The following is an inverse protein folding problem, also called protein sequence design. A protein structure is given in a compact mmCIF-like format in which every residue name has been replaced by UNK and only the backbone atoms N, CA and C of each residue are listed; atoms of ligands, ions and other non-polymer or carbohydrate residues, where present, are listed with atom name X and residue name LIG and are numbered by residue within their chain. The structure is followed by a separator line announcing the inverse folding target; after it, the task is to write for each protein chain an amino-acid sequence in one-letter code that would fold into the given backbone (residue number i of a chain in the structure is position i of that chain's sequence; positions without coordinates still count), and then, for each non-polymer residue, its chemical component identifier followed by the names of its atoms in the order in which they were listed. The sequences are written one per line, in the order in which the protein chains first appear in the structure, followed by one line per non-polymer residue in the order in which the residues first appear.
data_IF_223004193004
#
_entry.id   IF_223004193004
#
_cell.length_a   1.000
_cell.length_b   1.000
_cell.length_c   1.000
_cell.angle_alpha   90.00
_cell.angle_beta   90.00
_cell.angle_gamma   90.00
#
_symmetry.space_group_name_H-M   'P 1'
#
loop_
_entity.id
_entity.type
_entity.pdbx_description
1 polymer ?
#
# COMPACT_ATOMS: atom_id res chain seq x y z
N UNK A 1 -18.83 -8.09 -20.99
CA UNK A 1 -18.27 -6.53 -20.62
C UNK A 1 -16.95 -6.24 -20.70
N UNK A 2 -16.67 -4.96 -21.45
CA UNK A 2 -15.27 -4.41 -21.24
C UNK A 2 -14.34 -4.77 -19.67
N UNK A 3 -13.04 -4.70 -20.16
CA UNK A 3 -12.42 -4.72 -18.68
C UNK A 3 -12.07 -3.31 -18.74
N UNK A 4 -12.22 -2.65 -17.24
CA UNK A 4 -11.45 -1.63 -16.94
C UNK A 4 -9.66 -1.37 -16.92
N UNK A 5 -8.99 -0.26 -16.80
CA UNK A 5 -7.36 -0.37 -16.96
C UNK A 5 -6.69 -1.48 -16.30
N UNK A 6 -6.91 -1.26 -15.01
CA UNK A 6 -6.43 -2.04 -13.54
C UNK A 6 -6.38 -3.64 -14.41
N UNK A 7 -7.58 -3.88 -14.98
CA UNK A 7 -8.18 -5.41 -15.32
C UNK A 7 -6.93 -5.28 -17.00
N UNK A 8 -7.44 -4.40 -17.35
CA UNK A 8 -6.15 -4.64 -19.00
C UNK A 8 -4.61 -4.79 -18.16
N UNK A 9 -4.27 -4.21 -17.53
CA UNK A 9 -2.84 -4.42 -16.92
C UNK A 9 -2.16 -5.18 -16.17
N UNK A 10 -3.19 -5.45 -15.56
CA UNK A 10 -3.16 -6.89 -14.74
C UNK A 10 -3.62 -8.39 -15.42
N UNK A 11 -4.11 -8.45 -16.44
CA UNK A 11 -5.02 -9.44 -17.04
C UNK A 11 -5.84 -10.07 -15.97
N UNK A 12 -6.70 -9.63 -15.07
CA UNK A 12 -7.33 -9.80 -14.24
C UNK A 12 -9.03 -10.13 -14.66
N UNK A 13 -9.83 -10.59 -14.48
CA UNK A 13 -11.07 -10.27 -14.36
C UNK A 13 -11.93 -9.53 -13.70
N UNK A 14 -12.48 -8.57 -14.58
CA UNK A 14 -13.56 -7.26 -14.26
C UNK A 14 -14.93 -7.55 -13.72
N UNK A 15 -15.84 -7.12 -13.26
CA UNK A 15 -16.87 -6.87 -13.11
C UNK A 15 -17.41 -7.93 -12.37
N UNK A 16 -16.17 -9.15 -11.66
CA UNK A 16 -17.01 -10.55 -10.38
C UNK A 16 -18.27 -9.47 -9.28
N UNK A 17 -19.30 -10.62 -9.23
CA UNK A 17 -20.18 -9.64 -8.20
C UNK A 17 -19.74 -10.26 -6.92
N UNK A 18 -18.52 -10.73 -6.42
CA UNK A 18 -18.57 -11.59 -5.35
C UNK A 18 -17.80 -9.96 -4.44
N UNK A 19 -17.12 -8.85 -4.65
CA UNK A 19 -17.18 -8.00 -4.06
C UNK A 19 -17.94 -6.27 -3.90
N UNK A 20 -18.85 -6.73 -5.20
CA UNK A 20 -19.30 -5.42 -5.54
C UNK A 20 -21.00 -6.06 -5.89
N UNK A 21 -21.95 -5.23 -6.04
CA UNK A 21 -23.59 -6.01 -6.33
C UNK A 21 -23.22 -4.69 -7.54
N UNK A 22 -22.67 -3.12 -7.70
CA UNK A 22 -23.00 -2.74 -8.65
C UNK A 22 -21.96 -3.26 -9.77
N UNK A 23 -22.34 -2.87 -10.50
CA UNK A 23 -21.38 -2.86 -12.08
C UNK A 23 -21.28 -1.71 -12.90
N UNK A 24 -20.13 -1.87 -13.56
CA UNK A 24 -19.95 -0.53 -14.54
C UNK A 24 -18.79 -0.18 -14.28
N UNK A 25 -18.74 0.90 -14.79
CA UNK A 25 -17.20 2.21 -14.45
C UNK A 25 -17.44 3.39 -13.36
N UNK A 26 -16.29 3.83 -12.97
CA UNK A 26 -15.95 4.70 -12.42
C UNK A 26 -14.82 5.92 -13.08
N UNK A 27 -14.89 6.72 -13.66
CA UNK A 27 -13.49 7.66 -13.81
C UNK A 27 -12.83 7.70 -12.71
N UNK A 28 -11.62 7.43 -12.71
CA UNK A 28 -10.71 7.22 -11.99
C UNK A 28 -10.25 8.91 -11.34
N UNK A 29 -10.41 9.66 -12.18
CA UNK A 29 -9.79 10.79 -11.81
C UNK A 29 -11.47 11.60 -10.99
N UNK A 30 -12.41 11.02 -10.80
CA UNK A 30 -13.65 11.31 -9.89
C UNK A 30 -13.28 10.78 -8.84
N UNK A 31 -12.41 9.97 -8.14
CA UNK A 31 -12.19 9.80 -6.88
C UNK A 31 -11.03 10.32 -5.99
N UNK A 32 -11.20 10.56 -4.96
CA UNK A 32 -10.76 11.07 -3.87
C UNK A 32 -9.32 10.74 -4.71
N UNK A 33 -8.20 11.62 -4.26
CA UNK A 33 -6.72 11.68 -4.90
C UNK A 33 -5.74 10.67 -4.02
N UNK A 34 -6.40 10.44 -2.97
CA UNK A 34 -5.70 9.71 -1.12
C UNK A 34 -6.03 8.41 -2.03
N UNK A 35 -7.28 8.40 -2.28
CA UNK A 35 -8.48 6.64 -3.06
C UNK A 35 -7.55 6.42 -4.00
N UNK A 36 -6.94 6.71 -5.13
CA UNK A 36 -6.76 6.97 -6.21
C UNK A 36 -5.19 6.24 -5.97
N UNK A 37 -4.39 7.12 -5.23
CA UNK A 37 -3.16 6.54 -4.84
C UNK A 37 -3.18 5.01 -4.16
N UNK A 38 -3.93 5.22 -3.00
CA UNK A 38 -4.24 3.48 -2.78
C UNK A 38 -4.23 2.55 -3.39
N UNK A 39 -5.09 2.91 -4.19
CA UNK A 39 -6.03 2.10 -5.61
C UNK A 39 -4.82 1.72 -6.33
N UNK A 40 -3.85 2.14 -6.93
CA UNK A 40 -2.75 2.13 -7.68
C UNK A 40 -1.66 1.61 -7.10
N UNK A 41 -1.03 1.68 -5.85
CA UNK A 41 -0.10 0.80 -5.33
C UNK A 41 -0.53 -0.43 -4.70
N UNK A 42 -2.20 -0.57 -3.98
CA UNK A 42 -2.27 -1.93 -3.74
C UNK A 42 -2.88 -2.69 -5.22
N UNK A 43 -2.91 -2.13 -6.09
CA UNK A 43 -2.70 -3.31 -7.42
C UNK A 43 -1.21 -3.35 -8.23
N UNK A 44 0.11 -2.89 -7.55
CA UNK A 44 1.17 -2.69 -8.13
C UNK A 44 1.51 -1.82 -9.43
N UNK A 45 0.85 -0.65 -9.60
CA UNK A 45 0.32 -0.16 -10.52
C UNK A 45 1.25 1.60 -10.78
N UNK A 46 1.94 2.20 -9.58
CA UNK A 46 2.25 3.36 -9.37
C UNK A 46 2.71 4.00 -10.65
N UNK A 47 3.77 3.11 -11.48
CA UNK A 47 4.46 3.80 -12.84
C UNK A 47 3.16 3.61 -13.56
N UNK A 48 2.01 3.54 -13.91
CA UNK A 48 1.49 3.48 -14.39
C UNK A 48 -0.26 4.39 -14.08
N UNK A 49 0.09 5.03 -12.91
CA UNK A 49 -0.87 5.81 -12.05
C UNK A 49 -1.41 7.00 -13.53
N UNK A 50 -0.53 7.68 -14.40
CA UNK A 50 -1.26 8.80 -15.26
C UNK A 50 -2.41 8.17 -16.40
N UNK A 51 -1.60 6.54 -17.02
CA UNK A 51 -2.44 5.93 -17.89
C UNK A 51 -3.95 5.42 -17.71
N UNK A 52 -4.06 5.11 -15.73
CA UNK A 52 -5.47 4.96 -15.94
C UNK A 52 -6.64 5.74 -15.74
N UNK A 53 -7.96 5.20 -16.66
CA UNK A 53 -8.44 6.58 -16.71
C UNK A 53 -9.71 5.66 -16.18
N UNK A 54 -10.64 4.61 -15.99
CA UNK A 54 -11.27 3.97 -15.77
C UNK A 54 -11.54 2.98 -14.70
N UNK A 55 -11.83 2.86 -13.82
CA UNK A 55 -11.93 1.11 -12.60
C UNK A 55 -13.21 0.91 -12.71
N UNK A 56 -12.94 -0.50 -12.71
CA UNK A 56 -14.57 -1.29 -12.47
C UNK A 56 -15.36 -1.15 -10.91
N UNK A 57 -16.37 -1.07 -10.72
CA UNK A 57 -16.51 -1.11 -9.08
C UNK A 57 -15.79 -2.14 -8.70
N UNK A 58 -16.01 -3.35 -8.90
CA UNK A 58 -15.51 -4.29 -8.76
C UNK A 58 -14.07 -4.58 -8.31
N UNK A 59 -12.89 -3.65 -9.22
CA UNK A 59 -11.95 -3.74 -9.12
C UNK A 59 -11.25 -2.10 -7.63
N UNK A 60 -12.82 -1.31 -7.37
CA UNK A 60 -12.69 -0.42 -6.91
C UNK A 60 -12.34 -0.91 -5.41
N UNK A 61 -14.23 -1.69 -4.95
CA UNK A 61 -14.05 -2.44 -4.07
C UNK A 61 -12.88 -3.59 -3.32
N UNK A 62 -12.61 -4.17 -4.34
CA UNK A 62 -11.31 -5.13 -4.18
C UNK A 62 -10.18 -4.30 -3.73
N UNK A 63 -9.33 -3.80 -4.03
CA UNK A 63 -8.29 -2.94 -3.98
C UNK A 63 -8.81 -1.87 -2.79
N UNK A 64 -9.69 -1.51 -2.66
CA UNK A 64 -10.31 -0.68 -1.27
C UNK A 64 -10.30 -1.53 -0.38
N UNK A 65 -11.88 -1.40 -0.19
CA UNK A 65 -12.36 -2.21 1.41
C UNK A 65 -11.60 -3.65 1.20
N UNK A 66 -11.61 -4.61 0.36
CA UNK A 66 -11.49 -5.76 0.63
C UNK A 66 -9.89 -6.16 0.88
N UNK A 67 -9.25 -5.60 0.27
CA UNK A 67 -7.76 -5.98 0.29
C UNK A 67 -7.07 -5.87 1.24
N UNK A 68 -7.60 -5.60 2.60
CA UNK A 68 -6.73 -5.15 3.64
C UNK A 68 -7.17 -6.82 4.46
N UNK A 69 -8.77 -7.13 4.35
CA UNK A 69 -9.29 -8.02 4.86
C UNK A 69 -8.95 -9.28 4.26
N UNK A 70 -7.90 -9.39 3.35
CA UNK A 70 -7.33 -10.56 2.74
C UNK A 70 -6.02 -10.83 3.26
N UNK A 71 -5.19 -9.42 4.00
CA UNK A 71 -4.17 -8.94 4.85
C UNK A 71 -4.72 -9.78 6.17
N UNK A 72 -4.13 -10.82 6.34
CA UNK A 72 -4.06 -11.98 7.66
C UNK A 72 -3.01 -11.75 8.38
N UNK A 73 -2.03 -11.60 7.76
CA UNK A 73 -0.75 -11.88 8.44
C UNK A 73 0.34 -10.83 8.53
N UNK A 74 1.08 -11.00 8.85
CA UNK A 74 2.82 -9.96 8.43
C UNK A 74 3.32 -9.89 7.23
N UNK A 75 3.79 -8.70 7.12
CA UNK A 75 4.21 -8.69 5.52
C UNK A 75 5.44 -8.72 6.00
N UNK A 76 6.34 -8.71 7.29
CA UNK A 76 7.76 -9.53 7.64
C UNK A 76 8.49 -8.66 6.61
N UNK A 77 8.91 -7.32 6.39
CA UNK A 77 9.67 -6.79 4.70
C UNK A 77 11.24 -6.91 5.85
N UNK A 78 11.68 -7.05 7.22
CA UNK A 78 12.91 -6.91 7.65
C UNK A 78 13.27 -8.15 8.17
N UNK A 79 12.87 -9.52 7.69
CA UNK A 79 12.90 -10.84 8.41
C UNK A 79 13.13 -11.21 9.49
N UNK A 80 12.57 -10.34 10.58
CA UNK A 80 12.32 -10.23 12.40
C UNK A 80 11.51 -11.86 12.39
N UNK A 81 10.69 -12.60 11.76
CA UNK A 81 10.31 -13.43 12.36
C UNK A 81 10.51 -14.61 11.15
N UNK A 82 9.97 -16.02 11.49
CA UNK A 82 9.98 -16.90 10.11
C UNK A 82 8.65 -16.75 9.41
N UNK A 83 8.37 -17.04 8.13
CA UNK A 83 6.98 -16.26 7.80
C UNK A 83 5.76 -17.92 7.77
N UNK A 84 6.49 -18.89 8.24
CA UNK A 84 6.01 -20.13 8.03
C UNK A 84 4.37 -20.00 9.88
N UNK A 85 5.45 -19.04 10.65
CA UNK A 85 4.70 -18.27 12.24
C UNK A 85 3.57 -17.68 11.84
N UNK A 86 3.03 -18.41 11.59
CA UNK A 86 1.13 -17.54 12.19
C UNK A 86 1.44 -16.59 12.65
N UNK A 87 1.94 -15.52 13.10
CA UNK A 87 1.71 -14.62 14.32
C UNK A 87 0.42 -13.60 13.87
N UNK A 88 -0.15 -14.67 15.17
CA UNK A 88 -1.43 -13.89 16.01
C UNK A 88 -1.39 -12.44 16.05
N UNK A 89 -2.56 -11.96 15.31
CA UNK A 89 -3.01 -10.83 15.53
C UNK A 89 -3.10 -9.41 16.49
N UNK A 90 -2.45 -10.39 17.85
CA UNK A 90 -2.11 -8.78 18.61
C UNK A 90 -0.73 -8.33 18.45
N UNK A 91 -1.21 -7.37 17.88
CA UNK A 91 -0.37 -5.73 17.60
C UNK A 91 0.44 -6.04 15.83
N UNK A 92 -1.20 -6.48 15.24
CA UNK A 92 -1.09 -6.17 13.45
C UNK A 92 -1.57 -4.88 13.03
N UNK A 93 -0.40 -3.62 13.35
CA UNK A 93 -0.23 -2.52 13.03
C UNK A 93 -0.50 -2.30 11.48
N UNK A 94 -1.51 -1.65 11.11
CA UNK A 94 -1.65 -1.10 9.34
C UNK A 94 -0.94 -0.39 9.17
N UNK A 95 -0.14 -0.24 8.02
CA UNK A 95 0.41 0.26 7.15
C UNK A 95 -0.03 1.62 6.56
N UNK A 96 -0.43 2.34 6.95
CA UNK A 96 -0.41 4.26 6.11
C UNK A 96 0.43 4.24 4.89
N UNK A 97 -0.54 5.08 4.38
CA UNK A 97 0.48 5.78 2.93
C UNK A 97 1.65 5.80 3.20
N UNK A 98 1.68 7.16 4.13
CA UNK A 98 2.64 7.84 4.57
C UNK A 98 4.08 6.74 5.15
N UNK A 99 3.43 5.71 5.89
CA UNK A 99 4.45 4.88 6.58
C UNK A 99 4.89 4.21 4.64
N UNK A 100 4.30 3.90 4.08
CA UNK A 100 4.68 3.06 3.07
C UNK A 100 5.64 4.36 2.29
N UNK A 101 5.51 4.79 2.14
CA UNK A 101 5.68 6.29 1.05
C UNK A 101 7.56 6.35 1.98
N UNK A 102 7.35 6.43 3.07
CA UNK A 102 8.81 6.70 3.77
C UNK A 102 9.50 5.55 4.29
N UNK A 103 8.90 4.35 4.30
CA UNK A 103 9.98 3.15 4.25
C UNK A 103 10.21 2.68 2.82
N UNK A 104 9.33 2.95 1.22
CA UNK A 104 10.01 2.96 0.52
C UNK A 104 11.27 3.71 -0.26
N UNK A 105 11.02 4.93 0.13
CA UNK A 105 12.48 5.74 0.02
C UNK A 105 13.57 5.08 0.61
N UNK A 106 13.11 4.11 1.95
CA UNK A 106 14.15 3.61 2.37
C UNK A 106 14.71 2.21 2.37
N UNK A 107 14.34 1.95 0.95
CA UNK A 107 14.53 0.60 0.43
C UNK A 107 13.75 -0.39 0.95
N UNK A 108 12.83 0.06 1.98
CA UNK A 108 11.66 -1.13 2.34
C UNK A 108 10.15 -1.57 1.77
N UNK A 109 10.22 -2.28 0.68
CA UNK A 109 8.80 -2.39 -0.29
C UNK A 109 8.16 -3.22 0.88
N UNK A 110 7.12 -2.07 1.27
CA UNK A 110 5.91 -2.42 1.49
C UNK A 110 4.57 -1.52 0.77
N UNK A 111 3.52 -2.05 1.01
CA UNK A 111 2.05 -1.77 0.26
C UNK A 111 1.02 -1.23 1.36
N UNK A 112 0.44 -0.35 1.28
CA UNK A 112 -0.50 0.78 2.14
C UNK A 112 -2.01 -0.52 2.67
N UNK A 113 -1.81 -0.65 3.76
CA UNK A 113 -3.34 -1.68 3.84
C UNK A 113 -2.73 -2.86 4.38
N UNK A 114 -0.95 -3.34 3.69
CA UNK A 114 -0.67 -4.17 4.71
C UNK A 114 -0.36 -4.14 6.38
N UNK A 115 0.27 -5.05 7.14
CA UNK A 115 0.07 -5.21 8.45
C UNK A 115 1.44 -5.87 8.79
N UNK A 116 2.29 -5.06 9.91
CA UNK A 116 3.32 -5.09 10.67
C UNK A 116 2.98 -5.97 11.95
N UNK A 117 3.32 -7.14 12.33
CA UNK A 117 3.69 -7.56 14.01
C UNK A 117 4.53 -6.28 14.52
N UNK A 118 3.83 -6.05 15.57
CA UNK A 118 4.96 -5.87 16.49
C UNK A 118 6.35 -5.31 16.76
N UNK A 119 7.59 -6.68 16.52
CA UNK A 119 8.45 -6.81 16.27
C UNK A 119 8.80 -5.64 15.21
N UNK A 120 8.24 -5.92 13.77
CA UNK A 120 8.54 -5.53 12.25
C UNK A 120 7.81 -3.90 12.74
N UNK A 121 6.69 -3.50 13.15
CA UNK A 121 6.79 -1.78 13.14
C UNK A 121 7.90 -0.96 14.22
N UNK A 122 8.24 -2.09 15.54
CA UNK A 122 9.44 -1.24 16.04
C UNK A 122 10.63 -0.89 15.12
N UNK A 123 11.00 -1.94 14.28
CA UNK A 123 11.64 -1.58 13.07
C UNK A 123 11.60 -0.71 12.28
N UNK A 124 10.15 -0.87 11.75
CA UNK A 124 9.53 0.36 10.82
C UNK A 124 10.01 1.59 11.85
N UNK A 125 10.09 1.73 12.78
CA UNK A 125 10.05 3.38 13.42
C UNK A 125 11.44 3.72 13.74
N UNK A 126 12.21 2.96 14.25
CA UNK A 126 13.86 3.00 14.31
C UNK A 126 14.41 3.46 13.30
N UNK A 127 13.95 2.81 12.28
CA UNK A 127 14.45 3.86 10.88
C UNK A 127 13.89 5.04 11.05
N UNK A 128 12.38 5.16 11.55
CA UNK A 128 12.24 6.44 11.43
C UNK A 128 12.73 7.71 12.23
N UNK A 129 12.94 6.93 13.66
CA UNK A 129 13.66 8.03 14.40
C UNK A 129 15.19 8.25 14.12
N UNK A 130 16.26 7.09 13.72
CA UNK A 130 17.37 7.50 13.24
C UNK A 130 17.53 8.35 11.71
N UNK A 131 16.73 8.43 11.06
CA UNK A 131 16.96 9.51 10.05
C UNK A 131 16.81 10.77 10.48
N UNK A 132 15.19 11.15 10.99
CA UNK A 132 15.29 12.57 11.59
C UNK A 132 16.64 12.53 12.26
N UNK A 133 17.15 12.26 13.00
CA UNK A 133 18.60 12.42 14.09
C UNK A 133 19.67 13.00 12.81
N UNK A 134 19.92 12.27 11.92
CA UNK A 134 20.96 12.47 10.58
C UNK A 134 20.46 13.82 10.06
N UNK A 135 19.22 13.31 9.28
CA UNK A 135 18.98 15.27 8.63
C UNK A 135 18.95 16.31 9.43
N UNK A 136 18.75 16.33 10.91
CA UNK A 136 19.31 17.38 12.13
C UNK A 136 20.43 17.53 11.98
N UNK A 137 22.08 16.43 12.00
CA UNK A 137 22.93 16.66 11.58
C UNK A 137 23.34 16.96 10.63
N UNK A 138 23.09 16.51 9.31
CA UNK A 138 23.68 17.43 8.12
C UNK A 138 22.94 18.51 8.01
N UNK A 139 21.79 19.36 8.39
CA UNK A 139 21.13 20.74 8.49
C UNK A 139 21.81 21.33 9.18
N UNK A 140 22.74 20.79 10.28
CA UNK A 140 23.26 21.91 11.18
C UNK A 140 24.92 21.95 10.33
N UNK A 141 25.78 20.93 10.07
CA UNK A 141 26.45 20.96 9.57
C UNK A 141 26.68 21.86 8.31
N UNK A 142 25.70 22.11 6.90
CA UNK A 142 25.56 22.97 5.93
C UNK A 142 25.00 24.36 6.24
N UNK A 143 25.37 24.51 7.51
CA UNK A 143 24.71 26.32 7.95
C UNK A 143 26.49 26.70 8.15
N UNK A 144 27.54 25.76 7.91
CA UNK A 144 28.66 26.05 9.35
C UNK A 144 29.85 26.47 7.79
N UNK A 145 29.34 26.73 6.50
CA UNK A 145 30.31 26.90 5.30
C UNK A 145 30.01 28.23 5.02
#
# INVERSE_FOLDING_TARGET
MEKCDIGKSLNIHCHKTGFSRKQGFVQFKDLPCEKQEELIWRANLKEKYSSIRIICCYHEQFYGKYFERKITKCCNPFGTHNESKKIAIKGNIKISIDMANYLQNNNVYVTPGWKFCSKCYKKAIENYEDLNSQEEWESKSEKKN
#
